data_IF_419094205543
#
_entry.id   IF_419094205543
#
_cell.length_a   1.000
_cell.length_b   1.000
_cell.length_c   1.000
_cell.angle_alpha   90.00
_cell.angle_beta   90.00
_cell.angle_gamma   90.00
#
_symmetry.space_group_name_H-M   'P 1'
#
loop_
_entity.id
_entity.type
_entity.pdbx_description
1 polymer ?
#
# COMPACT_ATOMS: atom_id res chain seq x y z
N UNK A 1 -10.08 5.36 -3.41
CA UNK A 1 -8.79 5.58 -3.93
C UNK A 1 -8.33 4.65 -4.30
N UNK A 2 -7.21 3.84 -3.64
CA UNK A 2 -6.65 3.26 -3.82
C UNK A 2 -6.71 1.77 -5.27
N UNK A 3 -8.12 0.81 -4.76
CA UNK A 3 -8.85 0.42 -5.87
C UNK A 3 -9.07 1.52 -7.18
N UNK A 4 -9.48 2.85 -6.72
CA UNK A 4 -9.69 3.72 -8.21
C UNK A 4 -8.72 3.73 -9.19
N UNK A 5 -7.00 3.74 -8.73
CA UNK A 5 -6.30 3.75 -9.52
C UNK A 5 -5.68 2.38 -10.02
N UNK A 6 -5.97 1.02 -9.71
CA UNK A 6 -5.79 -0.29 -9.69
C UNK A 6 -4.96 -1.01 -9.21
N UNK A 7 -4.78 -0.86 -7.74
CA UNK A 7 -4.51 -1.21 -6.63
C UNK A 7 -5.24 -2.80 -6.62
N UNK A 8 -5.05 -3.99 -5.89
CA UNK A 8 -5.93 -5.01 -5.45
C UNK A 8 -5.52 -4.74 -4.26
N UNK A 9 -6.80 -4.36 -3.87
CA UNK A 9 -7.02 -4.37 -2.34
C UNK A 9 -8.60 -4.80 -1.75
N UNK A 10 -8.28 -4.95 -0.64
CA UNK A 10 -9.49 -5.16 0.28
C UNK A 10 -10.98 -4.50 0.18
N UNK A 11 -12.40 -5.39 -0.08
CA UNK A 11 -13.38 -4.55 0.17
C UNK A 11 -13.70 -3.84 1.56
N UNK A 12 -13.88 -2.66 1.31
CA UNK A 12 -14.32 -2.02 2.77
C UNK A 12 -15.26 -1.11 2.35
N UNK A 13 -16.19 -1.10 3.51
CA UNK A 13 -17.45 -0.41 3.78
C UNK A 13 -17.61 0.27 5.09
N UNK A 14 -18.04 1.55 5.27
CA UNK A 14 -18.36 2.46 6.20
C UNK A 14 -19.81 2.14 6.52
N UNK A 15 -19.70 1.81 7.43
CA UNK A 15 -21.09 1.19 8.44
C UNK A 15 -21.58 1.82 9.50
N UNK A 16 -22.88 1.63 9.55
CA UNK A 16 -22.85 2.88 11.20
C UNK A 16 -24.10 1.98 12.48
N UNK A 17 -23.35 1.63 13.43
CA UNK A 17 -24.55 0.93 14.34
C UNK A 17 -24.82 1.89 15.63
N UNK A 18 -25.88 2.51 15.35
CA UNK A 18 -26.59 3.32 16.96
C UNK A 18 -25.65 4.83 15.55
N UNK A 19 -24.95 5.05 17.11
CA UNK A 19 -24.21 6.57 16.59
C UNK A 19 -22.33 5.82 16.34
N UNK A 20 -21.96 5.02 16.11
CA UNK A 20 -20.89 4.36 16.03
C UNK A 20 -20.76 3.85 14.59
N UNK A 21 -19.93 4.55 13.99
CA UNK A 21 -19.47 4.66 12.73
C UNK A 21 -18.07 3.64 12.63
N UNK A 22 -18.04 2.36 11.95
CA UNK A 22 -17.27 1.85 11.59
C UNK A 22 -16.93 1.34 10.08
N UNK A 23 -15.52 0.67 10.00
CA UNK A 23 -15.16 0.07 8.63
C UNK A 23 -15.31 -1.41 8.57
N UNK A 24 -16.06 -1.61 8.16
CA UNK A 24 -16.45 -3.35 7.44
C UNK A 24 -15.56 -3.81 6.44
N UNK A 25 -14.53 -4.68 6.92
CA UNK A 25 -13.54 -4.60 6.04
C UNK A 25 -13.70 -6.29 5.40
N UNK A 26 -13.69 -6.74 4.24
CA UNK A 26 -13.84 -8.06 3.91
C UNK A 26 -12.54 -8.81 4.29
N UNK A 27 -12.57 -10.24 4.71
CA UNK A 27 -11.49 -10.85 4.90
C UNK A 27 -11.08 -11.01 3.50
N UNK A 28 -9.38 -10.78 3.22
CA UNK A 28 -9.49 -11.89 1.88
C UNK A 28 -8.64 -13.36 2.02
N UNK A 29 -8.60 -13.67 3.27
CA UNK A 29 -8.45 -15.04 3.08
C UNK A 29 -9.98 -16.02 3.53
N UNK A 30 -10.56 -15.77 3.46
CA UNK A 30 -11.98 -16.25 3.86
C UNK A 30 -12.56 -16.58 1.93
N UNK A 31 -12.88 -17.58 1.10
CA UNK A 31 -13.59 -18.15 0.03
C UNK A 31 -15.21 -18.84 0.57
N UNK A 32 -15.94 -18.33 -0.39
CA UNK A 32 -17.05 -18.94 0.15
C UNK A 32 -17.36 -19.73 -0.92
N UNK A 33 -18.19 -21.07 -1.15
CA UNK A 33 -18.28 -21.88 -2.14
C UNK A 33 -19.64 -21.82 -2.15
N UNK A 34 -19.90 -22.30 -2.85
CA UNK A 34 -21.84 -22.23 -3.71
C UNK A 34 -22.57 -22.87 -2.73
N UNK A 35 -22.21 -23.48 -1.59
CA UNK A 35 -22.86 -24.08 -0.84
C UNK A 35 -23.26 -23.22 0.07
N UNK A 36 -22.49 -22.20 0.40
CA UNK A 36 -22.28 -20.87 1.33
C UNK A 36 -21.68 -21.47 2.32
N UNK A 37 -20.55 -22.30 2.19
CA UNK A 37 -19.71 -22.95 3.22
C UNK A 37 -18.09 -21.83 3.12
N UNK A 38 -17.46 -21.56 4.42
CA UNK A 38 -16.24 -21.05 4.28
C UNK A 38 -15.11 -21.92 4.37
N UNK A 39 -14.32 -21.59 3.44
CA UNK A 39 -13.00 -22.13 3.44
C UNK A 39 -11.96 -21.02 3.63
N UNK A 40 -11.30 -21.30 4.27
CA UNK A 40 -9.70 -20.82 4.98
C UNK A 40 -8.77 -20.68 4.06
N UNK A 41 -8.03 -19.75 3.61
CA UNK A 41 -7.10 -19.87 3.28
C UNK A 41 -5.98 -19.20 4.20
N UNK A 42 -4.85 -20.30 3.74
CA UNK A 42 -3.62 -19.84 4.61
C UNK A 42 -3.00 -18.25 3.87
N UNK A 43 -2.24 -17.46 4.78
CA UNK A 43 -2.01 -16.55 4.86
C UNK A 43 -0.72 -16.56 5.83
N UNK A 44 0.32 -15.64 5.52
CA UNK A 44 1.44 -15.40 6.35
C UNK A 44 1.64 -13.85 5.59
N UNK A 45 2.16 -12.95 6.78
CA UNK A 45 3.01 -11.87 6.17
C UNK A 45 4.30 -11.67 6.13
N UNK A 46 4.68 -10.47 5.90
CA UNK A 46 6.13 -10.87 5.44
C UNK A 46 6.98 -10.88 6.10
N UNK A 47 6.84 -10.29 7.67
CA UNK A 47 7.61 -10.95 8.48
C UNK A 47 7.81 -12.24 8.99
N UNK A 48 6.72 -12.90 8.83
CA UNK A 48 6.98 -14.25 8.80
C UNK A 48 7.26 -14.87 7.37
N UNK A 49 6.99 -14.59 6.58
CA UNK A 49 7.70 -15.55 5.83
C UNK A 49 9.22 -15.34 5.42
N UNK A 50 10.13 -14.00 5.83
CA UNK A 50 11.51 -14.03 5.56
C UNK A 50 11.59 -14.18 7.28
N UNK A 51 11.14 -15.26 8.45
CA UNK A 51 11.45 -15.26 9.53
C UNK A 51 12.12 -14.33 10.53
N UNK A 52 11.26 -12.99 10.76
CA UNK A 52 11.24 -12.18 11.25
C UNK A 52 10.18 -12.11 12.61
N UNK A 53 10.91 -11.59 13.92
CA UNK A 53 9.77 -11.85 14.94
C UNK A 53 8.49 -10.40 14.81
N UNK A 54 7.91 -10.26 15.81
CA UNK A 54 6.60 -9.44 14.98
C UNK A 54 7.19 -7.82 15.68
N UNK A 55 7.74 -7.95 16.71
CA UNK A 55 8.63 -6.47 16.94
C UNK A 55 10.00 -5.41 15.99
N UNK A 56 10.18 -6.36 14.86
CA UNK A 56 10.68 -6.27 13.87
C UNK A 56 10.34 -6.44 12.27
N UNK A 57 8.97 -5.54 13.11
CA UNK A 57 8.09 -4.86 11.36
C UNK A 57 8.82 -3.97 10.66
N UNK A 58 9.47 -3.02 11.59
CA UNK A 58 10.12 -1.68 10.87
C UNK A 58 11.14 -2.09 10.34
N UNK A 59 11.76 -1.21 9.49
CA UNK A 59 12.75 -1.73 8.47
C UNK A 59 14.29 -0.75 9.65
N UNK A 60 13.69 0.36 9.92
CA UNK A 60 14.95 1.23 11.26
C UNK A 60 15.06 0.45 12.30
N UNK A 61 14.13 -0.54 12.84
CA UNK A 61 14.41 -1.07 14.19
C UNK A 61 14.90 -2.79 13.88
N UNK A 62 15.75 -2.59 12.61
CA UNK A 62 16.10 -4.16 12.00
C UNK A 62 15.08 -5.32 11.38
N UNK A 63 14.09 -4.62 11.05
CA UNK A 63 13.48 -5.24 9.76
C UNK A 63 13.55 -5.19 8.28
N UNK A 64 12.71 -5.97 7.69
CA UNK A 64 12.61 -6.04 5.99
C UNK A 64 12.98 -4.88 5.32
N UNK A 65 13.74 -4.98 4.43
CA UNK A 65 13.67 -3.51 3.80
C UNK A 65 13.06 -4.17 2.45
N UNK A 66 12.63 -2.51 1.96
CA UNK A 66 11.60 -3.22 0.53
C UNK A 66 12.05 -3.59 -0.33
N UNK A 67 13.64 -4.00 -0.62
CA UNK A 67 14.03 -5.17 -1.56
C UNK A 67 14.13 -6.50 -1.39
N UNK A 68 14.24 -6.66 0.17
CA UNK A 68 13.84 -8.17 0.45
C UNK A 68 12.23 -8.45 0.14
N UNK A 69 11.31 -7.89 0.63
CA UNK A 69 10.14 -7.96 0.20
C UNK A 69 9.45 -8.01 -0.64
N UNK A 70 10.50 -7.10 -1.98
CA UNK A 70 10.63 -7.40 -3.66
C UNK A 70 10.82 -8.72 -3.92
N UNK A 71 11.94 -9.15 -3.15
CA UNK A 71 12.66 -10.01 -3.75
C UNK A 71 11.72 -11.20 -3.38
N UNK A 72 11.86 -11.62 -2.09
CA UNK A 72 10.36 -12.44 -1.46
C UNK A 72 8.92 -12.85 -2.62
N UNK A 73 8.24 -11.61 -3.24
CA UNK A 73 7.59 -11.72 -4.33
C UNK A 73 7.62 -12.28 -5.23
N UNK A 74 8.95 -12.16 -5.82
CA UNK A 74 9.56 -12.33 -7.03
C UNK A 74 9.89 -14.04 -6.92
N UNK A 75 10.28 -14.83 -5.78
CA UNK A 75 10.83 -15.80 -5.47
C UNK A 75 9.53 -16.65 -5.32
N UNK A 76 8.34 -16.08 -4.22
CA UNK A 76 7.38 -16.75 -3.40
C UNK A 76 6.09 -17.31 -4.29
N UNK A 77 6.01 -16.35 -5.42
CA UNK A 77 4.86 -15.71 -6.26
C UNK A 77 4.67 -16.73 -7.59
N UNK A 78 3.50 -17.18 -7.71
CA UNK A 78 2.99 -17.87 -8.82
C UNK A 78 2.59 -16.92 -10.24
N UNK A 79 3.24 -15.80 -9.58
CA UNK A 79 2.60 -14.89 -11.10
C UNK A 79 3.53 -13.68 -10.49
N UNK A 80 4.79 -13.47 -10.54
CA UNK A 80 5.97 -12.46 -10.20
C UNK A 80 6.12 -11.18 -10.49
N UNK A 81 5.65 -11.39 -11.82
CA UNK A 81 5.85 -9.90 -13.22
C UNK A 81 4.42 -9.37 -11.93
N UNK A 82 3.42 -9.56 -12.42
CA UNK A 82 2.17 -8.74 -11.69
C UNK A 82 2.54 -8.55 -10.01
N UNK A 83 2.57 -9.63 -9.43
CA UNK A 83 2.93 -9.09 -8.26
C UNK A 83 3.38 -8.41 -7.66
N UNK A 84 4.97 -8.60 -8.18
CA UNK A 84 5.73 -7.66 -8.03
C UNK A 84 5.85 -6.18 -8.47
N UNK A 85 5.37 -6.23 -9.66
CA UNK A 85 4.79 -4.73 -9.97
C UNK A 85 3.41 -3.87 -8.86
N UNK A 86 2.49 -5.16 -8.62
CA UNK A 86 1.31 -4.36 -7.77
C UNK A 86 2.50 -3.87 -6.44
N UNK A 87 3.33 -4.52 -5.73
CA UNK A 87 4.13 -4.47 -4.40
C UNK A 87 4.87 -3.03 -4.85
N UNK A 88 5.34 -2.73 -6.27
CA UNK A 88 6.34 -1.63 -6.77
C UNK A 88 5.26 -0.20 -6.21
N UNK A 89 4.05 -0.32 -6.96
CA UNK A 89 2.77 0.46 -7.21
C UNK A 89 2.43 0.97 -6.01
N UNK A 90 2.26 -0.02 -4.50
CA UNK A 90 1.88 -0.51 -3.57
C UNK A 90 2.95 0.51 -2.40
N UNK A 91 4.74 0.87 -2.92
CA UNK A 91 5.33 1.55 -1.99
C UNK A 91 5.06 2.85 -2.48
N UNK A 92 4.86 2.86 -4.06
CA UNK A 92 4.52 4.52 -5.12
C UNK A 92 3.14 4.90 -4.08
N UNK A 93 2.43 4.36 -3.79
CA UNK A 93 1.29 4.52 -3.13
C UNK A 93 1.14 4.86 -1.77
N UNK A 94 1.89 4.49 -0.83
CA UNK A 94 2.47 5.07 0.56
C UNK A 94 2.80 6.08 0.40
N UNK A 95 3.85 6.40 -0.13
CA UNK A 95 4.46 7.93 -0.66
C UNK A 95 3.20 8.49 -0.97
N UNK A 96 3.17 8.27 -2.16
CA UNK A 96 2.40 9.71 -2.83
C UNK A 96 0.75 9.87 -1.81
N UNK A 97 0.21 8.92 -0.99
CA UNK A 97 -0.92 9.05 -0.11
C UNK A 97 -0.77 9.52 1.03
N UNK A 98 0.74 9.37 1.47
CA UNK A 98 1.11 10.00 3.07
C UNK A 98 0.78 9.10 3.97
N UNK A 99 0.77 7.59 3.64
CA UNK A 99 1.02 6.24 4.79
C UNK A 99 2.47 6.39 4.97
N UNK A 100 2.70 6.38 5.68
CA UNK A 100 3.89 6.22 6.91
C UNK A 100 4.08 5.66 7.45
N UNK A 101 3.18 4.27 7.63
CA UNK A 101 3.07 2.92 9.18
C UNK A 101 2.82 1.85 7.92
N UNK A 102 3.13 1.98 6.45
CA UNK A 102 3.28 0.78 5.68
C UNK A 102 4.45 -0.23 5.89
N UNK A 103 4.20 -0.57 6.80
CA UNK A 103 5.13 -1.68 7.15
C UNK A 103 5.00 -3.31 6.51
N UNK A 104 6.32 -4.29 7.07
CA UNK A 104 6.28 -5.46 6.60
C UNK A 104 4.74 -6.56 6.87
N UNK A 105 4.24 -6.14 8.22
CA UNK A 105 3.15 -6.97 8.51
C UNK A 105 1.60 -6.51 7.80
N UNK A 106 2.26 -5.45 6.82
CA UNK A 106 0.88 -4.92 5.98
C UNK A 106 0.45 -5.54 4.83
N UNK A 107 1.55 -6.59 4.07
CA UNK A 107 2.25 -7.04 3.25
C UNK A 107 1.71 -8.78 3.26
N UNK A 108 1.23 -9.60 2.96
CA UNK A 108 0.93 -11.05 2.92
C UNK A 108 1.17 -11.71 1.69
N UNK A 109 1.70 -13.24 1.91
CA UNK A 109 1.45 -14.02 1.06
C UNK A 109 -0.11 -14.73 1.38
N UNK A 110 -0.66 -15.12 0.31
CA UNK A 110 -1.96 -15.44 0.52
C UNK A 110 -1.95 -17.24 -0.31
N UNK A 111 -1.90 -18.10 0.30
CA UNK A 111 -1.72 -19.47 -0.55
C UNK A 111 -3.16 -20.28 -0.93
N UNK A 112 -3.15 -20.17 -2.30
CA UNK A 112 -4.27 -20.59 -2.78
C UNK A 112 -4.53 -22.09 -2.69
N UNK A 113 -6.32 -22.98 -3.16
CA UNK A 113 -5.98 -24.27 -3.07
C UNK A 113 -5.53 -25.13 -4.12
N UNK A 114 -4.74 -24.12 -5.10
CA UNK A 114 -4.17 -24.77 -6.46
C UNK A 114 -2.59 -24.89 -5.92
N UNK A 115 -2.33 -24.38 -4.51
CA UNK A 115 -0.76 -24.19 -3.94
C UNK A 115 0.04 -23.57 -4.95
N UNK A 116 -0.79 -22.72 -5.63
CA UNK A 116 0.03 -21.11 -6.22
C UNK A 116 -0.30 -20.03 -4.87
N UNK A 117 0.75 -19.46 -4.11
CA UNK A 117 0.81 -18.47 -3.67
C UNK A 117 0.87 -17.24 -4.28
N UNK A 118 0.49 -16.04 -3.98
CA UNK A 118 -0.10 -14.78 -4.35
C UNK A 118 0.28 -13.80 -3.64
N UNK A 119 0.39 -12.60 -4.19
CA UNK A 119 0.64 -11.81 -3.04
C UNK A 119 -1.13 -11.27 -2.84
N UNK A 120 -1.39 -11.14 -1.71
CA UNK A 120 -2.53 -10.55 -1.12
C UNK A 120 -3.20 -9.34 -1.28
N UNK A 121 -4.35 -9.39 -1.49
CA UNK A 121 -4.92 -7.78 -1.69
C UNK A 121 -4.26 -6.72 -0.28
N UNK A 122 -3.96 -5.89 -0.92
CA UNK A 122 -3.48 -4.55 0.27
C UNK A 122 -4.55 -4.37 1.03
N UNK A 123 -4.31 -3.87 2.28
CA UNK A 123 -4.74 -3.39 3.39
C UNK A 123 -3.88 -2.72 4.14
N UNK A 124 -4.47 -1.89 5.33
CA UNK A 124 -4.10 -1.22 6.06
C UNK A 124 -3.54 0.04 5.42
N UNK A 125 -4.52 0.52 4.55
CA UNK A 125 -3.82 1.83 3.54
C UNK A 125 -4.82 2.99 4.39
N UNK A 126 -3.68 3.66 5.31
CA UNK A 126 -4.03 4.61 6.50
C UNK A 126 -3.25 6.19 5.86
N UNK A 127 -3.53 7.22 5.39
CA UNK A 127 -3.02 8.70 5.18
C UNK A 127 -3.01 9.11 6.60
N UNK A 128 -1.95 8.07 7.20
CA UNK A 128 -1.17 8.64 8.62
C UNK A 128 -0.91 10.42 8.15
N UNK A 129 0.01 11.16 7.79
CA UNK A 129 0.14 11.94 8.08
C UNK A 129 -0.85 12.96 7.87
N UNK A 130 -2.24 12.99 7.60
CA UNK A 130 -3.17 13.46 7.67
C UNK A 130 -3.41 13.39 9.46
N UNK A 131 -2.85 12.65 10.49
CA UNK A 131 -3.15 12.30 11.52
C UNK A 131 -2.55 13.27 12.32
N UNK A 132 -2.54 13.94 13.46
CA UNK A 132 -1.33 14.71 14.46
C UNK A 132 -0.81 14.00 15.17
N UNK A 133 0.69 14.26 15.27
CA UNK A 133 1.35 13.87 16.33
C UNK A 133 1.52 12.39 16.04
N UNK A 134 2.05 12.11 14.87
CA UNK A 134 2.22 10.36 14.53
C UNK A 134 3.48 10.90 13.84
N UNK A 135 4.58 10.03 13.87
CA UNK A 135 5.42 9.83 12.85
C UNK A 135 5.34 9.95 11.20
N UNK A 136 5.88 10.84 10.65
CA UNK A 136 5.39 10.76 9.30
C UNK A 136 6.51 10.26 8.19
N UNK A 137 7.63 9.71 8.63
CA UNK A 137 8.96 8.93 8.19
C UNK A 137 8.10 7.52 7.57
N UNK A 138 8.59 7.20 6.52
CA UNK A 138 8.46 5.66 5.82
C UNK A 138 8.36 4.44 6.86
N UNK A 139 8.07 3.77 7.46
CA UNK A 139 8.37 2.53 7.73
C UNK A 139 9.47 1.73 6.88
N UNK A 140 9.18 1.68 5.80
CA UNK A 140 10.02 1.16 4.60
C UNK A 140 10.38 2.17 3.61
N UNK A 141 11.71 2.40 3.85
CA UNK A 141 12.59 3.83 2.81
C UNK A 141 12.51 3.42 1.78
N UNK A 142 12.83 4.56 0.57
CA UNK A 142 12.86 4.41 -0.69
C UNK A 142 14.49 5.05 -0.44
N UNK A 143 15.09 3.78 -1.31
CA UNK A 143 16.59 4.65 -1.67
C UNK A 143 17.26 4.80 -0.95
N UNK A 144 17.16 4.86 0.38
CA UNK A 144 18.12 5.49 1.79
C UNK A 144 16.57 6.75 2.51
N UNK A 145 16.01 6.91 1.87
CA UNK A 145 15.12 8.45 2.13
C UNK A 145 14.04 7.75 2.89
N UNK A 146 13.38 8.07 4.25
CA UNK A 146 12.30 7.89 4.58
C UNK A 146 11.45 8.87 4.66
N UNK A 147 11.77 10.46 4.54
CA UNK A 147 11.32 11.47 4.49
C UNK A 147 10.44 11.52 3.27
N UNK A 148 9.03 11.30 3.22
CA UNK A 148 8.88 11.92 1.89
C UNK A 148 8.69 13.17 1.14
N UNK A 149 8.68 14.20 1.94
CA UNK A 149 8.81 15.52 1.59
C UNK A 149 9.79 16.10 0.77
N UNK A 150 11.44 15.09 1.21
CA UNK A 150 12.57 15.55 0.58
C UNK A 150 12.95 14.68 -0.65
N UNK A 151 11.72 13.45 -0.68
CA UNK A 151 12.40 12.32 -1.83
C UNK A 151 12.95 12.97 -3.36
N UNK A 152 13.55 12.39 -3.98
CA UNK A 152 14.14 12.76 -4.83
C UNK A 152 14.46 11.61 -6.20
N UNK A 153 14.25 12.35 -7.29
CA UNK A 153 14.45 10.82 -8.26
C UNK A 153 15.80 9.72 -8.02
N UNK A 154 17.11 10.39 -7.27
CA UNK A 154 17.49 9.54 -6.65
C UNK A 154 17.74 8.33 -6.07
N UNK A 155 16.43 8.92 -5.19
CA UNK A 155 15.91 8.39 -4.44
C UNK A 155 15.61 6.61 -4.98
N UNK A 156 14.43 6.86 -6.02
CA UNK A 156 13.33 6.48 -6.65
C UNK A 156 15.07 5.22 -7.60
N UNK A 157 16.06 6.13 -8.41
CA UNK A 157 16.78 5.54 -8.68
C UNK A 157 17.69 4.31 -7.92
N UNK A 158 17.80 4.50 -6.68
CA UNK A 158 18.41 3.45 -5.90
C UNK A 158 17.49 2.56 -5.17
N UNK A 159 16.38 2.81 -4.75
CA UNK A 159 15.57 2.06 -4.90
C UNK A 159 15.42 0.52 -6.11
N UNK A 160 15.18 1.15 -6.68
CA UNK A 160 14.97 0.21 -8.38
C UNK A 160 16.44 -0.44 -8.34
N UNK A 161 17.70 -0.11 -8.24
CA UNK A 161 19.14 -0.69 -8.08
C UNK A 161 19.23 -1.65 -7.38
N UNK A 162 17.78 -1.46 -5.93
CA UNK A 162 17.83 -2.61 -5.00
C UNK A 162 16.88 -3.31 -5.03
N UNK A 163 16.15 -3.08 -6.19
CA UNK A 163 15.44 -4.39 -6.45
C UNK A 163 15.61 -5.06 -7.86
N UNK A 164 16.58 -4.71 -8.32
CA UNK A 164 17.00 -4.89 -9.62
C UNK A 164 16.13 -4.66 -11.14
N UNK A 165 15.84 -3.56 -10.86
CA UNK A 165 14.44 -3.23 -11.89
C UNK A 165 14.83 -1.71 -12.53
N UNK A 166 14.70 -2.08 -13.90
CA UNK A 166 15.29 -0.80 -14.81
C UNK A 166 14.76 0.60 -14.05
N UNK A 167 15.50 1.80 -13.72
CA UNK A 167 15.44 3.24 -13.32
C UNK A 167 14.38 3.99 -14.10
N UNK A 168 14.14 3.37 -15.27
CA UNK A 168 13.48 4.16 -16.13
C UNK A 168 11.79 3.20 -15.86
N UNK A 169 11.95 2.23 -15.82
CA UNK A 169 10.61 1.39 -15.51
C UNK A 169 9.59 2.15 -14.27
N UNK A 170 10.99 1.95 -12.80
CA UNK A 170 9.85 2.54 -11.49
C UNK A 170 9.83 3.97 -12.03
N UNK A 171 10.37 4.94 -12.14
CA UNK A 171 10.13 6.19 -12.63
C UNK A 171 8.99 6.36 -13.31
N UNK A 172 8.39 5.45 -14.56
CA UNK A 172 7.43 5.75 -15.37
C UNK A 172 6.52 5.32 -14.30
N UNK A 173 6.44 3.87 -13.46
CA UNK A 173 5.32 3.69 -12.41
C UNK A 173 5.06 4.91 -11.29
N UNK A 174 6.09 5.74 -11.21
CA UNK A 174 5.81 6.18 -10.17
C UNK A 174 5.11 7.35 -10.52
N UNK A 175 5.53 8.17 -11.77
CA UNK A 175 4.70 9.48 -12.44
C UNK A 175 3.20 9.01 -12.97
N UNK A 176 3.10 7.64 -13.68
CA UNK A 176 1.66 6.67 -13.91
C UNK A 176 0.79 7.28 -12.47
N UNK A 177 1.35 6.82 -11.17
CA UNK A 177 0.90 6.39 -10.17
C UNK A 177 0.22 7.67 -9.36
N UNK A 178 0.99 8.75 -9.75
CA UNK A 178 0.55 10.11 -9.14
C UNK A 178 0.18 10.89 -10.40
N UNK A 179 -0.20 10.60 -11.57
CA UNK A 179 -1.13 11.32 -12.76
C UNK A 179 -2.42 10.49 -11.93
N UNK A 180 -2.45 9.53 -11.80
CA UNK A 180 -3.91 8.35 -11.59
C UNK A 180 -4.38 9.13 -9.92
N UNK A 181 -3.75 9.42 -8.69
CA UNK A 181 -3.88 9.85 -8.52
C UNK A 181 -4.76 11.23 -8.09
N UNK A 182 -3.51 12.43 -8.73
CA UNK A 182 -4.33 13.59 -9.14
C UNK A 182 -5.49 13.96 -9.98
N UNK A 183 -5.49 12.77 -10.70
CA UNK A 183 -6.96 12.80 -11.47
C UNK A 183 -8.01 12.08 -10.79
N UNK A 184 -8.03 11.44 -9.75
CA UNK A 184 -9.29 10.49 -8.87
C UNK A 184 -9.47 11.21 -7.64
N UNK A 185 -8.44 12.06 -6.59
CA UNK A 185 -8.49 12.33 -5.58
C UNK A 185 -9.91 12.76 -5.12
N UNK A 186 -9.80 14.42 -6.15
CA UNK A 186 -11.07 15.15 -5.88
C UNK A 186 -12.56 14.50 -6.29
N UNK A 187 -12.79 13.79 -7.28
CA UNK A 187 -13.56 12.73 -7.64
C UNK A 187 -14.14 12.00 -6.39
N UNK A 188 -13.20 11.40 -5.77
CA UNK A 188 -13.24 10.13 -5.35
C UNK A 188 -13.52 10.82 -3.44
N UNK A 189 -13.22 11.95 -3.10
CA UNK A 189 -13.71 12.44 -2.17
C UNK A 189 -15.07 13.16 -2.26
N UNK A 190 -15.72 14.05 -3.22
CA UNK A 190 -16.92 14.05 -3.62
C UNK A 190 -17.93 13.25 -3.49
N UNK A 191 -17.61 11.70 -3.94
CA UNK A 191 -18.36 10.74 -4.12
C UNK A 191 -18.55 10.06 -2.72
N UNK A 192 -17.37 10.14 -1.49
CA UNK A 192 -17.35 9.68 -0.63
C UNK A 192 -18.39 10.46 0.17
N UNK A 193 -18.13 11.77 0.32
CA UNK A 193 -18.89 13.36 0.94
C UNK A 193 -20.35 12.99 0.24
N UNK A 194 -20.76 12.73 -0.57
CA UNK A 194 -21.82 12.81 -1.34
C UNK A 194 -22.76 11.03 -0.55
N UNK A 195 -21.70 10.32 -0.25
CA UNK A 195 -22.88 9.11 0.99
C UNK A 195 -23.10 9.05 1.96
N UNK A 196 -21.55 9.83 2.62
CA UNK A 196 -21.65 9.79 3.68
C UNK A 196 -21.82 11.35 4.62
N UNK A 197 -21.71 12.32 4.23
CA UNK A 197 -21.78 13.46 4.40
C UNK A 197 -20.24 14.14 4.23
N UNK A 198 -20.10 15.64 4.73
CA UNK A 198 -18.84 16.18 4.47
C UNK A 198 -17.93 15.60 5.68
N UNK A 199 -16.19 15.39 5.93
CA UNK A 199 -15.48 15.18 6.33
C UNK A 199 -14.06 16.13 6.52
N UNK A 200 -14.05 16.91 7.32
CA UNK A 200 -13.12 18.06 7.15
C UNK A 200 -11.51 17.23 6.64
N UNK A 201 -11.71 16.57 7.44
CA UNK A 201 -10.12 14.96 7.49
C UNK A 201 -10.05 14.82 5.67
N UNK A 202 -10.57 15.16 5.07
CA UNK A 202 -10.57 14.25 3.36
C UNK A 202 -10.27 15.19 2.60
N UNK A 203 -10.33 16.98 3.26
CA UNK A 203 -9.66 17.79 2.54
C UNK A 203 -7.87 17.93 2.49
N UNK A 204 -7.80 17.80 4.28
CA UNK A 204 -6.26 17.30 4.49
C UNK A 204 -5.56 16.18 4.04
N UNK A 205 -5.93 14.99 3.39
CA UNK A 205 -5.86 14.01 2.86
C UNK A 205 -5.22 14.54 1.31
N UNK A 206 -6.58 14.99 0.58
CA UNK A 206 -6.70 15.54 -0.75
C UNK A 206 -5.05 16.73 -0.67
N UNK A 207 -5.08 17.49 0.18
CA UNK A 207 -4.26 18.43 -0.05
C UNK A 207 -2.54 17.94 0.13
N UNK A 208 -2.21 16.81 0.87
CA UNK A 208 -1.54 15.84 0.94
C UNK A 208 -0.73 14.92 -0.37
N UNK A 209 -2.24 14.64 -0.44
CA UNK A 209 -1.82 13.66 -1.90
C UNK A 209 -1.84 14.48 -3.06
N UNK A 210 -1.73 15.81 -2.97
CA UNK A 210 -1.43 16.64 -4.65
C UNK A 210 -0.16 17.24 -4.08
N UNK A 211 0.09 17.71 -2.92
CA UNK A 211 1.64 18.26 -2.54
C UNK A 211 2.45 16.64 -2.67
N UNK A 212 2.43 15.68 -2.61
CA UNK A 212 3.44 14.67 -2.71
C UNK A 212 3.69 14.40 -3.87
N UNK A 213 2.66 14.68 -4.77
CA UNK A 213 2.44 14.34 -6.47
C UNK A 213 3.15 14.74 -7.12
N UNK A 214 3.25 16.66 -6.70
CA UNK A 214 3.57 17.84 -7.19
C UNK A 214 5.40 18.05 -7.17
N UNK A 215 5.39 17.26 -5.86
CA UNK A 215 6.99 17.17 -5.83
C UNK A 215 7.75 16.20 -6.61
N UNK A 216 6.94 15.14 -7.01
CA UNK A 216 7.66 13.88 -7.83
C UNK A 216 7.96 14.41 -9.08
N UNK A 217 7.19 15.30 -9.52
CA UNK A 217 6.87 15.25 -10.64
C UNK A 217 7.88 16.99 -11.41
N UNK A 218 8.16 17.48 -10.51
CA UNK A 218 9.06 18.45 -10.39
C UNK A 218 10.99 18.01 -10.38
N UNK A 219 11.59 18.21 -11.65
CA UNK A 219 12.79 17.69 -12.10
C UNK A 219 13.61 18.07 -10.72
#
# INVERSE_FOLDING_TARGET
>A
MAAAIGLPVVDIALRTVGRTRYAQIARYDRLWDDSGEVQRLHQEDFCQALGYGHEKKYQEHGGPSFAQCYRLVQEASGEPAIDAQHLLRWQIFNVLAGNSDGHAKNLSLLHGPDDATRLAPFYDLVCTRAIERIDTHLALDVGGERNPSVMTQANWGALAKACDVRPQFLAKLVRETADRLQERIGAEREAFEARHGAYPALQRIEKIVNQQCRRIVTP
#
